data_IF_867534157831
#
_entry.id   IF_867534157831
#
_cell.length_a   1.000
_cell.length_b   1.000
_cell.length_c   1.000
_cell.angle_alpha   90.00
_cell.angle_beta   90.00
_cell.angle_gamma   90.00
#
_symmetry.space_group_name_H-M   'P 1'
#
loop_
_entity.id
_entity.type
_entity.pdbx_description
1 polymer ?
#
# COMPACT_ATOMS: atom_id res chain seq x y z
N UNK A 1 -2.48 -16.45 -22.70
CA UNK A 1 -2.63 -16.04 -21.08
C UNK A 1 -4.45 -15.63 -20.72
N UNK A 2 -4.79 -16.63 -19.69
CA UNK A 2 -6.03 -16.08 -19.70
C UNK A 2 -6.18 -15.20 -18.51
N UNK A 3 -6.22 -13.69 -18.35
CA UNK A 3 -6.16 -12.19 -17.71
C UNK A 3 -7.46 -12.67 -17.28
N UNK A 4 -8.67 -12.37 -17.55
CA UNK A 4 -9.81 -12.78 -16.84
C UNK A 4 -10.09 -13.76 -15.56
N UNK A 5 -9.35 -15.11 -15.56
CA UNK A 5 -9.18 -16.10 -14.75
C UNK A 5 -8.32 -15.80 -13.51
N UNK A 6 -7.22 -15.06 -14.09
CA UNK A 6 -5.75 -14.89 -13.19
C UNK A 6 -6.81 -13.76 -12.59
N UNK A 7 -7.34 -13.14 -12.85
CA UNK A 7 -7.91 -11.17 -12.05
C UNK A 7 -9.02 -11.95 -11.00
N UNK A 8 -10.21 -12.77 -11.59
CA UNK A 8 -10.91 -13.49 -10.59
C UNK A 8 -10.44 -13.86 -9.53
N UNK A 9 -9.44 -15.38 -9.77
CA UNK A 9 -8.86 -15.82 -8.83
C UNK A 9 -7.99 -14.57 -7.73
N UNK A 10 -7.11 -13.94 -7.75
CA UNK A 10 -6.78 -12.98 -6.93
C UNK A 10 -8.17 -11.97 -6.53
N UNK A 11 -8.70 -11.45 -7.37
CA UNK A 11 -10.04 -10.48 -6.35
C UNK A 11 -10.47 -11.53 -5.68
N UNK A 12 -10.68 -12.90 -5.35
CA UNK A 12 -11.61 -13.64 -4.49
C UNK A 12 -10.54 -13.49 -3.14
N UNK A 13 -9.54 -14.04 -3.43
CA UNK A 13 -8.39 -14.20 -2.35
C UNK A 13 -8.24 -12.69 -1.68
N UNK A 14 -8.51 -11.71 -2.35
CA UNK A 14 -8.58 -10.49 -1.49
C UNK A 14 -9.85 -9.96 -0.85
N UNK A 15 -10.80 -10.45 -1.11
CA UNK A 15 -12.19 -10.00 -0.85
C UNK A 15 -11.64 -11.44 0.85
N UNK A 16 -11.19 -12.75 0.26
CA UNK A 16 -11.25 -13.13 1.75
C UNK A 16 -10.53 -12.31 2.73
N UNK A 17 -9.47 -12.19 2.30
CA UNK A 17 -8.07 -11.20 3.13
C UNK A 17 -9.39 -9.92 3.99
N UNK A 18 -9.54 -8.96 3.25
CA UNK A 18 -10.96 -8.25 3.56
C UNK A 18 -11.47 -8.78 4.58
N UNK A 19 -12.51 -9.63 4.11
CA UNK A 19 -13.70 -9.84 5.18
C UNK A 19 -13.32 -10.36 6.82
N UNK A 20 -11.55 -11.25 6.52
CA UNK A 20 -10.88 -11.35 8.05
C UNK A 20 -10.68 -10.30 8.82
N UNK A 21 -10.00 -9.28 7.92
CA UNK A 21 -9.55 -7.79 8.75
C UNK A 21 -10.53 -6.77 8.70
N UNK A 22 -11.81 -6.86 8.17
CA UNK A 22 -12.98 -6.38 8.78
C UNK A 22 -13.69 -6.97 10.21
N UNK A 23 -13.89 -8.47 9.79
CA UNK A 23 -14.40 -9.75 11.31
C UNK A 23 -13.26 -9.02 12.52
N UNK A 24 -12.25 -8.89 11.85
CA UNK A 24 -11.56 -8.81 13.09
C UNK A 24 -11.60 -7.27 13.80
N UNK A 25 -11.95 -6.02 13.00
CA UNK A 25 -12.10 -5.02 13.35
C UNK A 25 -13.52 -4.79 13.77
N UNK A 26 -14.64 -5.89 13.53
CA UNK A 26 -16.52 -5.74 13.84
C UNK A 26 -16.37 -5.84 15.25
N UNK A 27 -15.65 -6.63 16.21
CA UNK A 27 -16.03 -7.19 17.42
C UNK A 27 -15.58 -5.79 18.67
N UNK A 28 -14.84 -4.09 17.68
CA UNK A 28 -14.70 -3.15 18.36
C UNK A 28 -15.44 -2.28 17.16
N UNK A 29 -16.81 -2.18 16.50
CA UNK A 29 -17.49 -1.89 15.62
C UNK A 29 -17.69 -0.17 16.32
N UNK A 30 -17.97 0.02 17.37
CA UNK A 30 -18.11 1.32 18.26
C UNK A 30 -16.56 1.94 18.40
N UNK A 31 -15.91 1.06 19.24
CA UNK A 31 -14.58 1.55 19.84
C UNK A 31 -13.79 2.71 18.43
N UNK A 32 -14.06 4.13 19.08
CA UNK A 32 -13.46 5.26 18.27
C UNK A 32 -12.28 4.88 18.44
N UNK A 33 -11.34 4.09 19.49
CA UNK A 33 -10.21 3.70 20.10
C UNK A 33 -9.68 2.28 20.13
N UNK A 34 -8.33 1.93 19.12
CA UNK A 34 -8.48 0.81 19.31
C UNK A 34 -6.24 0.48 19.42
N UNK A 35 -6.45 -0.68 20.22
CA UNK A 35 -5.13 -0.99 21.21
C UNK A 35 -4.25 -1.41 20.04
N UNK A 36 -2.86 -0.88 19.89
CA UNK A 36 -1.46 -0.27 18.93
C UNK A 36 -1.26 -1.88 18.64
N UNK A 37 -1.18 -2.75 19.05
CA UNK A 37 -0.65 -4.21 18.81
C UNK A 37 -1.73 -4.77 17.80
N UNK A 38 -3.14 -4.44 17.51
CA UNK A 38 -4.21 -4.90 16.46
C UNK A 38 -3.83 -3.82 15.53
N UNK A 39 -3.55 -2.70 15.77
CA UNK A 39 -3.89 -1.72 14.29
C UNK A 39 -2.61 -2.16 13.48
N UNK A 40 -1.38 -2.52 14.50
CA UNK A 40 -0.29 -3.16 13.27
C UNK A 40 0.22 -4.49 13.10
N UNK A 41 -0.83 -5.44 13.62
CA UNK A 41 -1.37 -6.58 13.02
C UNK A 41 -2.40 -6.58 11.78
N UNK A 42 -3.51 -5.85 12.07
CA UNK A 42 -4.27 -4.90 10.40
C UNK A 42 -3.21 -4.59 10.04
N UNK A 43 -2.90 -3.49 9.45
CA UNK A 43 -1.15 -2.87 8.86
C UNK A 43 -0.36 -4.02 8.31
N UNK A 44 0.21 -5.13 8.97
CA UNK A 44 0.63 -5.87 8.37
C UNK A 44 0.45 -6.41 7.06
N UNK A 45 -1.03 -7.36 7.14
CA UNK A 45 -2.01 -8.01 6.42
C UNK A 45 -2.48 -6.72 5.28
N UNK A 46 -2.64 -5.59 5.33
CA UNK A 46 -3.51 -4.49 4.93
C UNK A 46 -2.27 -3.94 3.84
N UNK A 47 -1.47 -3.60 4.01
CA UNK A 47 -0.21 -2.94 3.59
C UNK A 47 0.04 -3.72 2.27
N UNK A 48 0.39 -5.12 2.37
CA UNK A 48 0.46 -6.13 1.20
C UNK A 48 -0.85 -5.96 0.48
N UNK A 49 -1.98 -6.50 1.36
CA UNK A 49 -3.18 -6.55 0.09
C UNK A 49 -3.24 -5.20 -0.58
N UNK A 50 -3.02 -3.75 0.18
CA UNK A 50 -3.33 -2.95 -1.02
C UNK A 50 -2.19 -2.92 -1.93
N UNK A 51 -1.03 -3.12 -1.87
CA UNK A 51 -0.25 -3.32 -2.82
C UNK A 51 -0.33 -4.49 -3.75
N UNK A 52 -1.40 -5.10 -3.55
CA UNK A 52 -1.56 -6.48 -4.60
C UNK A 52 -2.84 -6.07 -5.10
N UNK A 53 -3.98 -4.74 -4.68
CA UNK A 53 -4.87 -4.66 -4.80
C UNK A 53 -4.47 -3.64 -6.48
N UNK A 54 -3.38 -2.71 -6.17
CA UNK A 54 -2.78 -1.54 -7.11
C UNK A 54 -2.29 -2.71 -8.21
N UNK A 55 -1.79 -3.51 -7.91
CA UNK A 55 -1.08 -4.22 -9.22
C UNK A 55 -2.27 -4.88 -10.00
N UNK A 56 -3.26 -5.29 -8.70
CA UNK A 56 -4.34 -6.20 -9.97
C UNK A 56 -5.19 -4.83 -10.82
N UNK A 57 -5.83 -3.54 -10.23
CA UNK A 57 -6.01 -2.89 -11.19
C UNK A 57 -4.77 -2.79 -12.37
N UNK A 58 -3.75 -2.64 -12.19
CA UNK A 58 -3.12 -2.59 -13.33
C UNK A 58 -3.10 -3.53 -14.23
N UNK A 59 -3.28 -4.78 -13.73
CA UNK A 59 -3.68 -6.20 -14.75
C UNK A 59 -5.00 -5.77 -15.74
N UNK A 60 -6.11 -4.93 -14.99
CA UNK A 60 -7.41 -4.92 -15.48
C UNK A 60 -7.39 -3.62 -16.46
N UNK A 61 -6.35 -2.69 -16.07
CA UNK A 61 -6.20 -1.52 -17.19
C UNK A 61 -5.67 -2.28 -18.17
N UNK A 62 -4.49 -3.42 -18.29
CA UNK A 62 -4.05 -3.99 -19.31
C UNK A 62 -4.85 -4.76 -20.24
N UNK A 63 -5.58 -5.59 -19.43
CA UNK A 63 -6.84 -6.53 -20.03
C UNK A 63 -7.74 -5.67 -20.37
N UNK A 64 -7.90 -4.43 -20.39
CA UNK A 64 -8.97 -3.78 -21.48
C UNK A 64 -8.48 -3.11 -22.12
N UNK A 65 -7.22 -3.19 -22.25
CA UNK A 65 -6.73 -2.35 -23.39
C UNK A 65 -6.50 -0.71 -23.54
N UNK A 66 -6.73 -0.25 -21.75
CA UNK A 66 -6.70 1.04 -21.49
C UNK A 66 -5.48 2.08 -21.75
N UNK A 67 -5.66 2.61 -22.76
CA UNK A 67 -4.42 3.47 -22.68
C UNK A 67 -4.52 5.09 -22.51
N UNK A 68 -3.40 5.23 -21.55
CA UNK A 68 -3.70 6.74 -20.87
C UNK A 68 -2.99 7.38 -22.09
N UNK A 69 -4.52 8.64 -22.97
CA UNK A 69 -4.24 9.36 -23.58
C UNK A 69 -3.72 10.63 -22.86
N UNK A 70 -2.93 11.77 -23.25
CA UNK A 70 -2.40 12.57 -22.69
C UNK A 70 -3.65 13.96 -23.05
N UNK A 71 -4.27 14.10 -22.07
CA UNK A 71 -5.20 15.30 -21.61
C UNK A 71 -4.45 16.78 -22.09
N UNK A 72 -4.83 17.45 -22.88
CA UNK A 72 -4.01 18.98 -22.92
C UNK A 72 -4.49 19.25 -21.62
N UNK A 73 -3.59 19.88 -21.49
CA UNK A 73 -3.31 21.28 -20.19
C UNK A 73 -4.36 21.94 -20.76
N UNK A 74 -6.21 21.91 -20.11
CA UNK A 74 -6.39 23.04 -19.96
C UNK A 74 -6.09 23.95 -19.06
N UNK A 75 -5.95 25.18 -19.46
CA UNK A 75 -5.85 26.21 -18.36
C UNK A 75 -6.73 26.48 -17.85
N UNK A 76 -6.95 26.48 -16.53
CA UNK A 76 -8.15 26.52 -15.41
C UNK A 76 -7.65 27.58 -14.80
N UNK A 77 -8.68 28.90 -14.49
CA UNK A 77 -8.29 29.38 -13.67
C UNK A 77 -8.08 29.15 -11.67
N UNK A 78 -7.24 29.38 -11.39
CA UNK A 78 -7.29 29.09 -9.96
C UNK A 78 -8.30 29.22 -8.99
N UNK A 79 -8.83 28.10 -8.74
CA UNK A 79 -9.84 27.98 -8.10
C UNK A 79 -10.20 29.23 -6.62
N UNK A 80 -11.33 29.69 -6.72
CA UNK A 80 -11.15 30.05 -5.24
C UNK A 80 -11.33 29.43 -4.36
N UNK A 81 -9.84 29.46 -3.19
CA UNK A 81 -9.69 28.76 -2.19
C UNK A 81 -10.72 29.27 -0.78
N UNK A 82 -11.60 30.40 -1.10
CA UNK A 82 -12.11 30.87 0.33
C UNK A 82 -13.53 29.88 -0.14
N UNK A 83 -14.05 29.70 -1.32
CA UNK A 83 -15.25 28.52 -1.20
C UNK A 83 -14.63 26.76 -1.15
N UNK A 84 -13.82 26.72 -0.50
CA UNK A 84 -13.05 25.37 -0.42
C UNK A 84 -13.84 24.68 1.06
N UNK A 85 -15.21 24.70 1.33
CA UNK A 85 -15.73 23.81 2.41
C UNK A 85 -15.67 22.60 2.00
N UNK A 86 -14.79 21.83 3.26
CA UNK A 86 -14.33 20.58 3.40
C UNK A 86 -16.09 19.42 3.38
N UNK A 87 -16.55 19.15 2.39
CA UNK A 87 -17.13 18.50 2.45
C UNK A 87 -16.93 17.05 2.91
N UNK A 88 -17.68 16.24 3.59
CA UNK A 88 -16.98 14.66 3.70
C UNK A 88 -17.15 14.05 2.60
N UNK A 89 -15.66 14.07 2.15
CA UNK A 89 -15.68 12.67 1.26
C UNK A 89 -15.21 11.51 1.62
N UNK A 90 -16.61 10.35 0.57
CA UNK A 90 -16.05 8.82 0.77
C UNK A 90 -15.01 8.44 0.07
N UNK A 91 -14.32 8.02 1.31
CA UNK A 91 -12.54 7.42 0.96
C UNK A 91 -12.30 7.02 -0.18
N UNK A 92 -11.46 7.25 -0.31
CA UNK A 92 -10.73 7.15 -2.11
C UNK A 92 -9.61 5.84 -2.01
N UNK A 93 -9.74 5.08 -2.91
CA UNK A 93 -8.23 4.04 -2.84
C UNK A 93 -7.36 5.04 -3.54
N UNK A 94 -5.81 4.85 -3.35
CA UNK A 94 -4.70 5.28 -3.50
C UNK A 94 -4.27 4.71 -4.71
N UNK A 95 -4.56 4.70 -5.72
CA UNK A 95 -4.24 4.08 -6.80
C UNK A 95 -2.27 4.15 -7.50
N UNK A 96 -1.55 5.18 -6.75
CA UNK A 96 -0.06 4.92 -7.03
C UNK A 96 0.52 4.37 -5.77
N UNK A 97 1.71 3.40 -6.17
CA UNK A 97 2.39 2.92 -5.17
C UNK A 97 2.66 4.39 -4.13
N UNK A 98 3.07 3.81 -2.75
CA UNK A 98 3.53 5.15 -2.02
C UNK A 98 5.37 5.32 -2.89
N UNK A 99 6.00 6.14 -3.05
CA UNK A 99 7.37 6.21 -3.33
C UNK A 99 8.08 5.53 -1.92
N UNK A 100 9.04 4.90 -2.45
CA UNK A 100 10.13 4.14 -1.57
C UNK A 100 10.74 5.59 -0.82
N UNK A 101 10.28 5.52 0.67
CA UNK A 101 10.77 6.80 1.06
C UNK A 101 12.18 6.89 1.04
N UNK A 102 12.97 8.25 0.65
CA UNK A 102 14.32 8.52 0.74
C UNK A 102 14.68 7.36 1.29
N UNK A 103 16.41 6.59 1.12
CA UNK A 103 16.78 6.58 2.20
C UNK A 103 17.30 7.64 3.53
N UNK A 104 16.20 7.39 4.67
CA UNK A 104 16.11 8.01 5.51
C UNK A 104 16.96 7.36 5.87
N UNK A 105 18.26 7.89 5.93
CA UNK A 105 19.32 7.97 6.98
C UNK A 105 18.58 8.13 8.28
N UNK A 106 17.92 7.00 9.21
CA UNK A 106 17.58 6.91 10.73
C UNK A 106 17.80 8.45 10.83
N UNK A 107 16.91 9.03 11.69
CA UNK A 107 17.50 10.64 12.16
C UNK A 107 18.15 10.24 13.04
N UNK A 108 19.38 10.93 13.06
CA UNK A 108 20.10 10.81 14.12
C UNK A 108 19.42 10.55 15.81
N UNK A 109 18.52 10.74 15.99
CA UNK A 109 17.20 10.60 16.84
C UNK A 109 16.63 9.29 17.10
N UNK A 110 16.38 8.92 15.72
CA UNK A 110 16.04 7.28 15.76
C UNK A 110 17.66 6.67 16.36
N UNK A 111 17.99 6.44 17.65
CA UNK A 111 18.80 5.56 18.08
C UNK A 111 19.72 4.78 17.36
N UNK A 112 20.92 4.61 17.11
CA UNK A 112 21.51 3.74 16.73
C UNK A 112 20.88 2.39 16.80
N UNK A 113 20.85 1.51 15.54
CA UNK A 113 20.17 -0.04 15.78
C UNK A 113 21.04 -0.61 17.00
N UNK A 114 20.38 -1.17 18.09
CA UNK A 114 20.60 -1.68 19.37
C UNK A 114 22.10 -1.89 18.46
N UNK A 115 23.22 -1.79 18.82
CA UNK A 115 24.37 -2.92 18.47
C UNK A 115 23.92 -4.47 18.95
N UNK A 116 23.79 -5.08 18.22
CA UNK A 116 24.03 -5.98 18.96
C UNK A 116 25.57 -6.59 19.58
N UNK A 117 26.27 -5.94 19.57
CA UNK A 117 28.00 -5.83 20.23
C UNK A 117 27.92 -6.65 21.41
N UNK A 118 27.02 -7.03 21.93
CA UNK A 118 26.82 -8.33 23.47
C UNK A 118 26.95 -9.71 22.50
N UNK A 119 27.82 -9.90 23.22
CA UNK A 119 27.90 -11.52 22.63
C UNK A 119 27.06 -12.08 23.37
N UNK A 120 26.23 -12.75 22.49
CA UNK A 120 24.58 -13.74 22.48
C UNK A 120 24.92 -15.09 23.62
N UNK A 121 26.55 -15.18 23.90
CA UNK A 121 27.34 -16.15 24.31
C UNK A 121 27.95 -15.65 25.79
N UNK A 122 27.90 -15.78 26.53
CA UNK A 122 28.92 -15.30 28.03
C UNK A 122 29.32 -16.56 28.52
N UNK A 123 30.56 -16.68 28.58
CA UNK A 123 31.48 -17.73 29.34
C UNK A 123 31.40 -17.30 30.85
N UNK A 124 31.16 -18.42 31.38
CA UNK A 124 31.46 -18.41 33.08
C UNK A 124 32.54 -17.85 32.98
N UNK A 125 33.24 -16.63 33.76
CA UNK A 125 34.42 -16.49 34.47
C UNK A 125 35.79 -15.89 33.35
N UNK A 126 35.04 -15.89 31.92
CA UNK A 126 35.97 -15.46 30.45
C UNK A 126 35.01 -13.86 30.31
N UNK A 127 33.78 -14.06 30.40
CA UNK A 127 33.02 -12.97 29.95
C UNK A 127 32.21 -11.38 30.66
N UNK A 128 32.57 -10.76 30.82
CA UNK A 128 31.55 -10.04 31.92
C UNK A 128 30.65 -9.87 30.85
N UNK A 129 29.14 -10.78 31.36
CA UNK A 129 27.98 -10.29 30.95
C UNK A 129 27.34 -8.86 31.33
N UNK A 130 27.29 -8.30 29.96
CA UNK A 130 26.86 -7.06 29.60
C UNK A 130 25.21 -7.26 29.74
N UNK A 131 24.25 -6.89 30.90
CA UNK A 131 23.03 -6.91 31.45
C UNK A 131 22.56 -5.80 30.71
N UNK A 132 21.99 -6.56 29.29
CA UNK A 132 21.63 -5.46 28.59
C UNK A 132 20.63 -4.23 29.56
N UNK A 133 20.63 -3.25 29.05
CA UNK A 133 20.09 -2.47 30.28
C UNK A 133 18.65 -2.30 29.50
N UNK A 134 17.69 -2.16 30.36
CA UNK A 134 16.61 -3.28 30.58
C UNK A 134 15.85 -3.47 29.50
N UNK A 135 16.03 -4.14 28.06
CA UNK A 135 14.87 -3.98 27.17
C UNK A 135 13.94 -3.31 27.52
N UNK A 136 14.08 -1.48 27.04
CA UNK A 136 12.60 -1.09 27.16
C UNK A 136 11.56 -1.82 27.29
N UNK A 137 10.80 -2.33 28.00
CA UNK A 137 9.64 -2.69 28.51
C UNK A 137 9.05 -2.24 27.32
N UNK A 138 8.30 -2.83 26.36
CA UNK A 138 7.49 -1.89 25.52
C UNK A 138 6.34 -0.95 26.61
N UNK A 139 6.71 0.15 26.59
CA UNK A 139 5.89 1.17 27.18
C UNK A 139 4.32 0.79 28.22
N UNK A 140 4.29 1.08 29.08
CA UNK A 140 3.10 0.99 29.54
C UNK A 140 1.93 2.14 28.10
N UNK A 141 2.71 2.80 27.91
CA UNK A 141 1.96 3.82 26.55
C UNK A 141 1.83 2.89 25.77
N UNK A 142 1.17 1.35 25.17
CA UNK A 142 0.54 0.99 23.94
C UNK A 142 -0.55 1.15 24.31
N UNK A 143 -1.11 2.38 24.11
CA UNK A 143 -1.78 2.95 24.05
C UNK A 143 -2.76 3.06 22.96
N UNK A 144 -4.21 2.98 23.67
CA UNK A 144 -4.83 3.24 22.30
C UNK A 144 -4.69 3.98 21.22
N UNK A 145 -5.16 3.76 20.22
CA UNK A 145 -5.21 4.89 19.03
C UNK A 145 -6.54 4.31 18.05
N UNK A 146 -6.66 6.17 17.17
CA UNK A 146 -7.97 6.23 17.06
C UNK A 146 -7.87 5.21 15.84
N UNK A 147 -9.26 4.78 15.03
CA UNK A 147 -9.46 3.88 14.48
C UNK A 147 -9.82 4.16 13.05
N UNK A 148 -10.64 5.57 12.80
CA UNK A 148 -11.19 6.47 11.93
C UNK A 148 -9.83 6.24 10.45
N UNK A 149 -9.32 6.48 10.60
CA UNK A 149 -7.72 6.56 9.50
C UNK A 149 -8.15 4.80 9.35
N UNK A 150 -8.13 3.91 9.99
CA UNK A 150 -8.07 2.27 9.93
C UNK A 150 -9.33 1.97 8.77
N UNK A 151 -10.41 2.65 9.39
CA UNK A 151 -11.94 2.16 8.91
C UNK A 151 -11.92 2.99 7.43
N UNK A 152 -11.85 4.26 7.45
CA UNK A 152 -11.37 4.92 6.40
C UNK A 152 -10.71 3.92 4.95
N UNK A 153 -9.47 3.78 5.46
CA UNK A 153 -8.67 2.74 4.60
C UNK A 153 -8.97 1.43 4.38
N UNK A 154 -10.42 0.56 5.19
CA UNK A 154 -10.90 -0.76 5.01
C UNK A 154 -11.91 -0.45 4.01
N UNK A 155 -12.98 0.84 4.45
CA UNK A 155 -13.72 0.92 3.40
C UNK A 155 -13.44 1.66 1.94
N UNK A 156 -12.59 2.11 1.93
CA UNK A 156 -11.84 2.63 0.66
C UNK A 156 -11.37 1.43 -0.40
N UNK A 157 -10.42 0.44 0.01
CA UNK A 157 -10.33 -1.03 -0.04
C UNK A 157 -11.09 -1.86 -0.62
N UNK A 158 -12.48 -2.00 0.17
CA UNK A 158 -13.74 -1.92 0.16
C UNK A 158 -14.01 -1.91 -1.38
N UNK A 159 -14.35 -0.72 -1.54
CA UNK A 159 -15.20 0.42 -2.78
C UNK A 159 -14.04 -0.17 -3.87
N UNK A 160 -12.82 -0.03 -3.98
CA UNK A 160 -11.83 -0.32 -5.17
C UNK A 160 -12.36 -1.69 -5.45
N UNK A 161 -12.44 -2.93 -4.56
CA UNK A 161 -12.14 -4.55 -4.67
C UNK A 161 -13.60 -4.40 -5.48
N UNK A 162 -14.91 -3.76 -5.09
CA UNK A 162 -15.99 -3.62 -5.35
C UNK A 162 -16.35 -3.11 -7.07
N UNK A 163 -15.68 -2.53 -7.62
CA UNK A 163 -15.58 -1.32 -8.85
C UNK A 163 -14.24 -1.37 -9.34
N UNK A 164 -13.21 -2.68 -9.33
CA UNK A 164 -12.27 -2.78 -10.77
C UNK A 164 -12.21 -1.39 -11.55
N UNK A 165 -13.48 -2.00 -12.26
CA UNK A 165 -13.35 -1.33 -13.91
C UNK A 165 -13.02 0.24 -14.06
N UNK A 166 -13.58 0.65 -12.81
CA UNK A 166 -13.87 1.51 -12.72
C UNK A 166 -12.67 2.52 -12.30
N UNK A 167 -12.05 2.06 -10.90
CA UNK A 167 -11.06 2.60 -10.75
C UNK A 167 -9.61 2.32 -11.34
N UNK A 168 -9.84 1.31 -12.54
CA UNK A 168 -8.40 0.69 -14.06
C UNK A 168 -8.82 1.99 -14.52
N UNK A 169 -10.19 2.64 -15.21
CA UNK A 169 -10.44 4.07 -15.77
C UNK A 169 -9.88 5.27 -14.80
N UNK A 170 -9.74 5.27 -13.79
CA UNK A 170 -9.59 6.55 -13.08
C UNK A 170 -8.02 6.55 -12.95
N UNK A 171 -7.25 5.22 -12.85
CA UNK A 171 -5.65 4.69 -12.75
C UNK A 171 -5.21 5.53 -14.51
N UNK A 172 -6.00 5.18 -15.38
CA UNK A 172 -5.46 5.53 -16.80
C UNK A 172 -5.69 7.12 -16.62
N UNK A 173 -6.38 7.98 -16.47
CA UNK A 173 -6.78 9.29 -16.53
C UNK A 173 -5.95 10.04 -16.02
N UNK A 174 -5.39 9.11 -14.39
CA UNK A 174 -4.30 9.41 -13.22
C UNK A 174 -3.20 10.08 -13.67
N UNK A 175 -2.54 8.55 -14.57
CA UNK A 175 -1.28 8.73 -15.27
C UNK A 175 -1.37 9.42 -16.77
N UNK A 176 -2.28 9.73 -17.41
CA UNK A 176 -2.34 10.48 -18.42
C UNK A 176 -2.22 12.21 -17.95
N UNK A 177 -3.10 12.61 -16.45
CA UNK A 177 -2.70 13.90 -15.98
C UNK A 177 -0.92 14.00 -15.56
N UNK A 178 -0.40 13.02 -15.00
CA UNK A 178 0.87 13.23 -14.43
C UNK A 178 2.17 13.23 -15.92
N UNK A 179 1.63 12.52 -17.02
CA UNK A 179 2.37 12.76 -18.04
C UNK A 179 2.41 14.41 -19.02
N UNK A 180 1.13 14.47 -18.85
CA UNK A 180 0.93 15.78 -19.14
C UNK A 180 1.77 17.03 -18.57
N UNK A 181 1.80 16.52 -17.31
CA UNK A 181 2.34 17.20 -15.96
C UNK A 181 4.06 17.16 -16.08
N UNK A 182 4.89 16.72 -16.87
CA UNK A 182 6.03 16.46 -17.13
C UNK A 182 6.68 16.00 -15.90
N UNK A 183 5.94 14.99 -15.08
CA UNK A 183 6.43 14.62 -13.98
C UNK A 183 7.65 13.72 -13.77
N UNK A 184 8.95 13.79 -13.00
CA UNK A 184 9.77 12.59 -12.99
C UNK A 184 8.93 11.10 -12.57
N UNK A 185 9.50 9.72 -13.54
CA UNK A 185 8.68 8.81 -12.83
C UNK A 185 6.84 8.79 -13.51
N UNK A 186 6.64 9.63 -14.11
CA UNK A 186 5.24 10.04 -14.42
C UNK A 186 4.35 8.62 -15.43
N UNK A 187 5.41 8.18 -15.65
CA UNK A 187 5.25 6.88 -16.71
C UNK A 187 4.04 5.27 -16.12
N UNK A 188 4.70 5.41 -14.90
CA UNK A 188 4.24 3.94 -14.04
C UNK A 188 3.99 4.17 -12.71
N UNK A 189 2.53 3.35 -12.98
CA UNK A 189 1.75 3.82 -11.60
C UNK A 189 2.28 2.64 -10.56
N UNK A 190 3.15 1.79 -10.66
CA UNK A 190 3.82 0.82 -9.77
C UNK A 190 5.30 1.29 -9.69
N UNK A 191 5.90 1.40 -8.52
CA UNK A 191 6.89 2.01 -7.99
C UNK A 191 8.11 0.54 -8.69
N UNK A 192 9.29 0.91 -9.33
CA UNK A 192 10.16 0.07 -9.34
C UNK A 192 10.90 -0.75 -8.14
N UNK A 193 11.04 -2.22 -8.63
CA UNK A 193 11.35 -3.17 -7.86
C UNK A 193 10.34 -4.00 -6.94
N UNK A 194 10.85 -4.07 -5.52
CA UNK A 194 9.66 -4.74 -4.93
C UNK A 194 8.57 -4.16 -4.52
N UNK A 195 7.42 -4.40 -4.26
CA UNK A 195 6.28 -3.74 -3.94
C UNK A 195 6.29 -3.60 -2.29
N UNK A 196 5.43 -2.56 -2.17
CA UNK A 196 5.35 -1.89 -0.56
C UNK A 196 4.47 -3.41 0.01
N UNK A 197 5.20 -3.48 1.01
CA UNK A 197 4.50 -4.65 2.38
C UNK A 197 5.30 -5.84 1.52
N UNK A 198 5.68 -5.90 0.51
CA UNK A 198 6.50 -6.90 0.20
C UNK A 198 7.82 -7.64 1.13
N UNK A 199 7.72 -8.98 1.69
CA UNK A 199 8.59 -9.69 2.28
C UNK A 199 8.85 -11.04 1.66
N UNK A 200 10.09 -11.07 1.86
CA UNK A 200 10.85 -12.34 0.84
C UNK A 200 10.41 -13.45 1.57
N UNK A 201 9.91 -13.60 3.38
CA UNK A 201 9.58 -14.80 3.53
C UNK A 201 7.94 -14.70 3.85
N UNK A 202 6.60 -15.02 3.13
CA UNK A 202 5.74 -14.64 3.73
C UNK A 202 5.13 -15.27 4.77
N UNK A 203 4.51 -14.57 5.50
CA UNK A 203 3.64 -14.63 6.70
C UNK A 203 2.14 -14.61 7.17
N UNK A 204 1.52 -14.13 5.91
CA UNK A 204 -0.21 -13.91 5.58
C UNK A 204 -0.24 -14.21 4.50
N UNK A 205 -1.58 -14.40 4.64
CA UNK A 205 -1.85 -15.21 2.62
C UNK A 205 -1.77 -13.46 1.88
N UNK A 206 -1.76 -12.63 2.77
CA UNK A 206 -1.64 -11.31 1.41
C UNK A 206 -0.23 -10.97 0.81
N UNK A 207 0.63 -11.87 1.82
CA UNK A 207 2.23 -11.74 1.06
C UNK A 207 2.05 -12.60 -0.19
N UNK A 208 1.29 -13.66 -0.47
CA UNK A 208 0.97 -14.38 -1.42
C UNK A 208 0.32 -13.96 -2.71
N UNK A 209 -0.66 -13.67 -2.40
CA UNK A 209 -1.53 -12.49 -3.69
C UNK A 209 -1.06 -11.39 -3.54
N UNK A 210 0.57 -10.67 -2.94
CA UNK A 210 1.18 -9.96 -3.39
C UNK A 210 2.03 -10.19 -4.05
N UNK A 211 2.94 -11.13 -4.28
CA UNK A 211 3.83 -11.85 -4.91
C UNK A 211 3.20 -12.69 -6.15
N UNK A 212 2.00 -12.53 -6.50
CA UNK A 212 1.49 -13.31 -7.45
C UNK A 212 0.87 -12.54 -8.34
N UNK A 213 0.33 -11.01 -7.68
CA UNK A 213 -0.44 -9.94 -8.46
C UNK A 213 0.94 -9.10 -9.09
N UNK A 214 2.10 -8.81 -8.41
CA UNK A 214 2.64 -8.64 -8.83
C UNK A 214 4.22 -9.11 -10.14
N UNK A 215 4.07 -10.36 -10.16
CA UNK A 215 4.26 -11.23 -11.08
C UNK A 215 3.46 -11.06 -12.28
N UNK A 216 2.24 -10.68 -12.35
CA UNK A 216 1.61 -10.48 -13.65
C UNK A 216 1.42 -9.10 -13.78
N UNK A 217 1.42 -8.18 -13.14
CA UNK A 217 1.15 -6.86 -13.34
C UNK A 217 2.69 -6.75 -13.53
N UNK A 218 3.93 -7.29 -13.71
CA UNK A 218 5.22 -7.36 -14.50
C UNK A 218 5.12 -7.45 -15.93
N UNK A 219 4.18 -8.41 -16.07
CA UNK A 219 4.04 -9.04 -17.36
C UNK A 219 3.24 -8.22 -18.17
N UNK A 220 1.85 -7.60 -17.95
CA UNK A 220 1.38 -6.97 -18.20
C UNK A 220 1.97 -5.81 -18.68
N UNK A 221 2.73 -5.05 -19.08
CA UNK A 221 3.65 -3.92 -19.70
C UNK A 221 2.84 -2.68 -19.65
N UNK A 222 2.06 -2.42 -18.56
CA UNK A 222 1.23 -1.24 -18.34
C UNK A 222 1.58 -0.12 -17.72
N UNK A 223 1.73 0.91 -17.97
CA UNK A 223 0.72 1.76 -19.14
C UNK A 223 2.17 1.64 -20.21
N UNK A 224 1.15 1.45 -21.60
CA UNK A 224 2.27 1.42 -22.73
C UNK A 224 3.31 3.09 -22.75
N UNK A 225 4.39 2.92 -23.20
CA UNK A 225 5.03 4.19 -23.50
C UNK A 225 4.37 5.14 -24.78
N UNK A 226 4.90 6.38 -24.09
CA UNK A 226 4.06 7.54 -25.31
C UNK A 226 4.48 7.14 -26.94
N UNK A 227 3.54 7.68 -27.44
CA UNK A 227 3.36 7.12 -28.52
C UNK A 227 3.61 6.11 -29.43
N UNK A 228 3.29 4.96 -28.57
CA UNK A 228 3.09 3.39 -28.77
C UNK A 228 1.65 3.30 -29.24
N UNK A 229 0.74 3.03 -30.26
CA UNK A 229 -0.34 2.95 -30.66
C UNK A 229 -0.39 1.71 -30.98
N UNK A 230 -0.90 0.70 -29.87
CA UNK A 230 -1.33 -0.80 -29.89
C UNK A 230 -2.15 -0.98 -30.91
N UNK A 231 -1.79 -1.75 -31.88
CA UNK A 231 -2.61 -2.02 -33.73
C UNK A 231 -3.37 -3.10 -32.97
#
# INVERSE_FOLDING_TARGET
MDWDRIIAHNRDALAAILAGLVALMAGRADAALIARPLRRAVLAALRPAEAALRRLIVMVAAARGLVPQEAARRARPLPDFASLARKPRAPAFALIDPPRPPLVWRSADAGPPVRRSIPRISLPGVSVPAFLAPARFPSVDDGETDAAALRARLAAFSRALGALPAEARRLARLVARRRAAGRPRAGSPLRSGRPPGHRARPVNAADAVLADCHYFARLCAWPPPPGRQIA
#
